data_IF_703874250660
#
_entry.id   IF_703874250660
#
_cell.length_a   1.000
_cell.length_b   1.000
_cell.length_c   1.000
_cell.angle_alpha   90.00
_cell.angle_beta   90.00
_cell.angle_gamma   90.00
#
_symmetry.space_group_name_H-M   'P 1'
#
loop_
_entity.id
_entity.type
_entity.pdbx_description
1 polymer ?
#
# COMPACT_ATOMS: atom_id res chain seq x y z
N UNK A 1 -27.72 10.03 -5.87
CA UNK A 1 -26.66 11.43 -6.03
C UNK A 1 -27.02 12.20 -5.31
N UNK A 2 -27.27 11.91 -3.78
CA UNK A 2 -27.47 12.64 -2.96
C UNK A 2 -26.39 13.13 -2.14
N UNK A 3 -26.11 14.97 -2.75
CA UNK A 3 -25.14 15.93 -1.79
C UNK A 3 -23.75 15.26 -2.01
N UNK A 4 -22.79 15.55 -3.17
CA UNK A 4 -21.50 15.63 -2.79
C UNK A 4 -20.90 16.08 -1.43
N UNK A 5 -21.02 16.67 -0.92
CA UNK A 5 -20.63 17.19 0.39
C UNK A 5 -20.82 16.18 1.86
N UNK A 6 -22.19 15.56 1.48
CA UNK A 6 -22.19 14.53 2.47
C UNK A 6 -21.62 12.60 2.30
N UNK A 7 -21.16 12.54 1.22
CA UNK A 7 -20.02 11.84 0.61
C UNK A 7 -18.77 12.34 0.85
N UNK A 8 -18.37 13.23 0.82
CA UNK A 8 -17.21 13.58 1.29
C UNK A 8 -16.57 13.72 3.03
N UNK A 9 -18.07 14.19 3.47
CA UNK A 9 -18.12 14.25 5.03
C UNK A 9 -17.64 12.86 5.95
N UNK A 10 -18.88 11.63 4.73
CA UNK A 10 -18.27 10.28 5.24
C UNK A 10 -17.30 9.89 4.73
N UNK A 11 -16.44 10.22 4.26
CA UNK A 11 -15.15 9.83 3.66
C UNK A 11 -14.30 10.22 4.29
N UNK A 12 -14.20 11.85 4.87
CA UNK A 12 -13.29 11.76 5.84
C UNK A 12 -13.75 11.56 7.36
N UNK A 13 -14.83 11.13 8.03
CA UNK A 13 -15.30 10.04 9.28
C UNK A 13 -14.73 9.17 8.98
N UNK A 14 -14.76 8.18 7.94
CA UNK A 14 -13.77 6.73 8.03
C UNK A 14 -12.61 6.76 7.88
N UNK A 15 -12.11 7.86 7.17
CA UNK A 15 -10.69 8.20 7.52
C UNK A 15 -10.14 8.52 9.37
N UNK A 16 -10.62 8.89 9.17
CA UNK A 16 -10.28 9.07 10.75
C UNK A 16 -10.54 8.15 11.51
N UNK A 17 -11.48 7.52 11.72
CA UNK A 17 -11.71 6.71 12.57
C UNK A 17 -10.91 5.31 12.14
N UNK A 18 -10.50 5.04 10.49
CA UNK A 18 -9.73 4.07 10.38
C UNK A 18 -8.16 4.42 10.96
N UNK A 19 -7.61 5.73 11.12
CA UNK A 19 -6.36 5.97 11.30
C UNK A 19 -6.49 6.02 12.73
N UNK A 20 -7.32 6.65 13.73
CA UNK A 20 -7.58 6.10 15.08
C UNK A 20 -7.24 4.87 15.52
N UNK A 21 -7.54 3.58 14.86
CA UNK A 21 -7.74 2.02 14.74
C UNK A 21 -5.91 1.87 14.44
N UNK A 22 -5.80 2.22 13.30
CA UNK A 22 -4.33 1.94 13.06
C UNK A 22 -3.36 2.65 13.83
N UNK A 23 -3.37 3.73 14.66
CA UNK A 23 -2.80 4.30 15.72
C UNK A 23 -2.74 3.52 16.75
N UNK A 24 -3.82 3.43 17.17
CA UNK A 24 -4.16 2.23 18.49
C UNK A 24 -3.49 0.64 18.14
N UNK A 25 -3.57 0.20 17.22
CA UNK A 25 -2.97 -1.06 17.01
C UNK A 25 -1.09 -0.70 16.66
N UNK A 26 -0.90 -0.15 16.09
CA UNK A 26 0.66 0.61 16.27
C UNK A 26 0.97 0.93 17.61
N UNK A 27 0.33 1.68 18.84
CA UNK A 27 0.76 1.63 19.59
C UNK A 27 1.19 0.35 20.71
N UNK A 28 0.04 -0.58 20.79
CA UNK A 28 0.37 -1.88 21.17
C UNK A 28 1.48 -2.84 20.58
N UNK A 29 1.32 -2.86 19.45
CA UNK A 29 2.34 -3.90 18.85
C UNK A 29 3.98 -3.89 19.02
N UNK A 30 4.33 -2.14 19.16
CA UNK A 30 5.62 -2.20 18.77
C UNK A 30 6.03 -1.46 17.21
N UNK A 31 6.59 -0.43 17.15
CA UNK A 31 6.61 0.26 15.98
C UNK A 31 8.23 -0.62 14.97
N UNK A 32 9.15 -1.19 15.46
CA UNK A 32 9.39 -2.27 14.87
C UNK A 32 9.05 -3.65 14.47
N UNK A 33 8.36 -4.14 15.00
CA UNK A 33 7.51 -5.39 15.15
C UNK A 33 7.17 -5.51 13.67
N UNK A 34 5.84 -4.37 13.74
CA UNK A 34 5.16 -3.89 13.00
C UNK A 34 5.12 -4.03 11.63
N UNK A 35 6.59 -2.57 11.65
CA UNK A 35 7.66 -2.83 10.21
C UNK A 35 7.92 -3.84 9.76
N UNK A 36 8.26 -5.21 10.69
CA UNK A 36 8.68 -6.21 9.81
C UNK A 36 7.87 -7.42 9.71
N UNK A 37 6.37 -7.38 10.24
CA UNK A 37 5.16 -8.11 9.72
C UNK A 37 4.65 -8.00 8.63
N UNK A 38 4.71 -6.20 8.45
CA UNK A 38 3.91 -5.85 7.41
C UNK A 38 4.84 -5.86 6.31
N UNK A 39 6.11 -6.04 6.51
CA UNK A 39 6.95 -5.99 5.32
C UNK A 39 6.90 -7.70 4.81
N UNK A 40 7.03 -8.08 5.29
CA UNK A 40 7.44 -9.80 5.27
C UNK A 40 5.41 -10.15 4.82
N UNK A 41 4.09 -9.64 5.05
CA UNK A 41 2.78 -9.89 4.73
C UNK A 41 2.94 -9.13 3.15
N UNK A 42 3.44 -7.99 3.03
CA UNK A 42 3.53 -7.69 1.70
C UNK A 42 4.13 -8.53 0.91
N UNK A 43 5.80 -8.79 1.26
CA UNK A 43 6.58 -9.68 0.43
C UNK A 43 5.90 -11.19 0.08
N UNK A 44 4.95 -11.50 1.16
CA UNK A 44 4.32 -13.00 0.79
C UNK A 44 2.67 -12.56 -0.22
N UNK A 45 2.07 -11.65 -0.05
CA UNK A 45 1.10 -11.17 -0.92
C UNK A 45 1.30 -11.05 -2.16
N UNK A 46 2.84 -10.05 -2.37
CA UNK A 46 3.38 -9.86 -3.77
C UNK A 46 3.91 -11.45 -4.23
N UNK A 47 4.07 -12.05 -3.66
CA UNK A 47 5.05 -13.07 -4.82
C UNK A 47 3.83 -14.47 -4.38
N UNK A 48 2.48 -14.35 -3.80
CA UNK A 48 1.38 -15.23 -4.33
C UNK A 48 0.39 -14.33 -5.77
N UNK A 49 0.74 -12.92 -5.72
CA UNK A 49 0.22 -12.60 -7.11
C UNK A 49 0.76 -12.62 -8.26
N UNK A 50 2.56 -12.83 -7.74
CA UNK A 50 3.53 -12.85 -9.50
C UNK A 50 3.10 -14.56 -9.62
N UNK A 51 2.97 -15.42 -8.91
CA UNK A 51 2.67 -16.45 -9.30
C UNK A 51 1.39 -16.51 -9.80
N UNK A 52 0.81 -16.47 -9.48
CA UNK A 52 -1.13 -15.73 -9.71
C UNK A 52 -1.11 -15.54 -11.24
N UNK A 53 -0.20 -14.56 -11.77
CA UNK A 53 0.13 -14.10 -12.93
C UNK A 53 0.80 -14.87 -13.88
N UNK A 54 1.77 -15.49 -13.27
CA UNK A 54 2.76 -16.51 -14.45
C UNK A 54 2.03 -17.59 -14.22
N UNK A 55 1.26 -18.53 -13.42
CA UNK A 55 0.45 -19.52 -13.62
C UNK A 55 -0.97 -19.07 -15.08
N UNK A 56 -1.57 -17.95 -14.58
CA UNK A 56 -2.05 -17.24 -16.07
C UNK A 56 -1.85 -17.48 -17.16
N UNK A 57 -0.14 -17.11 -17.47
CA UNK A 57 0.65 -16.79 -18.38
C UNK A 57 0.85 -18.53 -19.40
N UNK A 58 0.69 -19.81 -18.59
CA UNK A 58 0.84 -20.55 -18.55
C UNK A 58 -0.44 -21.86 -19.16
N UNK A 59 -1.15 -21.17 -18.95
CA UNK A 59 -2.51 -22.16 -18.78
C UNK A 59 -3.57 -21.26 -19.93
N UNK A 60 -4.17 -22.61 -20.92
CA UNK A 60 -5.22 -22.20 -21.97
C UNK A 60 -6.19 -21.15 -21.28
N UNK A 61 -7.04 -19.82 -22.01
CA UNK A 61 -8.03 -19.57 -21.87
C UNK A 61 -9.64 -19.92 -21.65
N UNK A 62 -10.00 -21.37 -22.10
CA UNK A 62 -10.32 -21.79 -21.62
C UNK A 62 -10.99 -23.01 -21.00
N UNK A 63 -10.17 -23.16 -19.54
CA UNK A 63 -10.27 -23.13 -18.26
C UNK A 63 -10.99 -22.63 -17.01
N UNK A 64 -12.02 -22.76 -16.35
CA UNK A 64 -12.50 -22.37 -14.95
C UNK A 64 -11.34 -22.22 -14.03
N UNK A 65 -9.88 -22.16 -14.39
CA UNK A 65 -9.06 -21.64 -13.68
C UNK A 65 -8.31 -20.75 -13.89
N UNK A 66 -8.84 -19.79 -15.01
CA UNK A 66 -8.30 -19.23 -15.12
C UNK A 66 -9.13 -17.80 -14.79
N UNK A 67 -10.61 -18.30 -14.18
CA UNK A 67 -11.26 -17.25 -13.38
C UNK A 67 -10.75 -17.14 -12.42
N UNK A 68 -10.67 -18.35 -11.36
CA UNK A 68 -9.93 -19.02 -10.29
C UNK A 68 -8.51 -18.15 -9.75
N UNK A 69 -7.65 -18.43 -10.95
CA UNK A 69 -7.01 -17.09 -10.61
C UNK A 69 -6.81 -15.39 -10.44
N UNK A 70 -7.70 -15.52 -11.18
CA UNK A 70 -8.31 -13.74 -10.98
C UNK A 70 -8.61 -13.14 -9.76
N UNK A 71 -9.54 -14.33 -9.14
CA UNK A 71 -9.77 -14.39 -8.19
C UNK A 71 -8.90 -14.15 -7.01
N UNK A 72 -7.69 -15.23 -6.98
CA UNK A 72 -6.63 -14.62 -6.20
C UNK A 72 -6.09 -13.90 -6.85
N UNK A 73 -5.54 -13.29 -7.92
CA UNK A 73 -4.41 -12.25 -7.39
C UNK A 73 -5.05 -10.81 -7.15
N UNK A 74 -6.55 -10.68 -7.48
CA UNK A 74 -7.09 -9.72 -6.73
C UNK A 74 -7.21 -9.89 -5.12
N UNK A 75 -7.71 -10.94 -4.08
CA UNK A 75 -7.05 -11.27 -2.74
C UNK A 75 -6.00 -11.05 -2.17
N UNK A 76 -4.82 -11.22 -3.54
CA UNK A 76 -3.08 -11.12 -3.20
C UNK A 76 -3.21 -9.55 -2.99
N UNK A 77 -3.60 -8.77 -3.67
CA UNK A 77 -3.60 -7.20 -3.95
C UNK A 77 -4.09 -6.45 -2.59
N UNK A 78 -5.40 -7.01 -2.33
CA UNK A 78 -6.53 -6.59 -1.06
C UNK A 78 -5.56 -6.83 0.20
N UNK A 79 -4.79 -8.04 0.11
CA UNK A 79 -3.52 -8.72 1.42
C UNK A 79 -2.68 -7.58 1.54
N UNK A 80 -1.93 -6.92 0.30
CA UNK A 80 -1.09 -5.92 0.20
C UNK A 80 -1.30 -4.94 0.67
N UNK A 81 -2.73 -4.36 0.34
CA UNK A 81 -3.08 -2.93 0.48
C UNK A 81 -2.65 -2.72 2.20
N UNK A 82 -3.93 -4.05 2.80
CA UNK A 82 -4.23 -4.10 4.39
C UNK A 82 -2.99 -4.49 4.86
N UNK A 83 -1.73 -5.09 4.36
CA UNK A 83 -0.61 -5.23 5.21
C UNK A 83 0.45 -3.91 5.00
N UNK A 84 0.23 -3.24 4.03
CA UNK A 84 0.67 -1.51 3.41
C UNK A 84 0.59 -0.89 4.71
N UNK A 85 -1.06 -1.00 4.95
CA UNK A 85 -1.94 0.06 5.56
C UNK A 85 -1.64 0.15 7.04
N UNK A 86 -1.11 -1.31 7.71
CA UNK A 86 -0.85 -1.27 8.92
C UNK A 86 0.39 -0.61 9.43
N UNK A 87 1.35 -1.15 8.47
CA UNK A 87 2.63 -0.59 8.89
C UNK A 87 3.43 0.31 7.78
N UNK A 88 3.73 0.42 6.15
CA UNK A 88 4.53 1.04 6.02
C UNK A 88 3.69 1.95 5.54
N UNK A 89 2.92 2.60 5.63
CA UNK A 89 2.13 3.67 5.50
C UNK A 89 2.49 4.70 6.47
N UNK A 90 1.57 4.16 8.03
CA UNK A 90 2.05 5.40 8.87
C UNK A 90 3.45 5.66 9.38
N UNK A 91 4.25 4.41 9.88
CA UNK A 91 5.24 3.68 10.61
C UNK A 91 7.03 5.04 9.93
N UNK A 92 6.58 5.14 8.69
CA UNK A 92 7.81 6.39 8.42
C UNK A 92 7.64 7.13 8.80
N UNK A 93 6.72 8.33 9.24
CA UNK A 93 6.25 9.13 9.13
C UNK A 93 6.39 9.19 10.85
N UNK A 94 6.21 8.10 11.47
CA UNK A 94 6.24 8.51 12.55
C UNK A 94 7.91 8.34 13.39
N UNK A 95 8.26 7.41 12.73
CA UNK A 95 9.86 6.80 13.18
C UNK A 95 10.70 8.26 12.58
N UNK A 96 10.44 8.85 11.31
CA UNK A 96 11.19 10.13 11.41
C UNK A 96 10.91 11.18 12.10
N UNK A 97 9.68 11.31 12.90
CA UNK A 97 9.39 12.57 13.67
C UNK A 97 9.94 12.04 15.10
N UNK A 98 10.39 10.78 15.63
CA UNK A 98 10.99 10.26 16.72
C UNK A 98 12.19 10.22 16.84
N UNK A 99 12.62 9.61 16.02
CA UNK A 99 14.78 9.66 15.71
C UNK A 99 15.13 11.03 15.47
N UNK A 100 15.07 11.98 15.12
CA UNK A 100 15.67 13.05 14.34
C UNK A 100 15.27 14.19 15.74
N UNK A 101 16.63 15.04 15.63
CA UNK A 101 16.67 15.82 16.77
C UNK A 101 15.95 17.20 16.27
N UNK A 102 14.96 18.17 17.17
CA UNK A 102 14.54 19.11 16.95
C UNK A 102 15.12 20.29 16.40
N UNK A 103 16.44 20.22 15.89
CA UNK A 103 17.10 21.29 15.31
C UNK A 103 17.15 20.88 13.85
N UNK A 104 17.44 19.45 13.45
CA UNK A 104 17.38 18.92 11.74
C UNK A 104 16.05 18.79 11.46
N UNK A 105 14.63 18.38 12.59
CA UNK A 105 13.55 17.41 11.78
C UNK A 105 13.25 18.19 10.52
N UNK A 106 12.94 19.73 10.68
CA UNK A 106 12.78 20.37 9.86
C UNK A 106 13.15 20.23 8.56
N UNK A 107 14.68 20.28 8.11
CA UNK A 107 15.64 20.22 6.71
C UNK A 107 15.40 18.32 6.10
N UNK A 108 15.50 17.27 7.79
CA UNK A 108 15.42 16.24 7.07
C UNK A 108 14.32 15.46 6.85
N UNK A 109 12.99 16.12 7.41
CA UNK A 109 11.83 15.57 6.97
C UNK A 109 11.16 16.05 5.57
N UNK A 110 11.75 17.61 5.03
CA UNK A 110 11.38 18.10 3.86
C UNK A 110 12.18 17.61 2.70
N UNK A 111 13.66 17.08 3.10
CA UNK A 111 14.47 16.27 1.92
C UNK A 111 13.47 14.43 2.44
N UNK A 112 13.08 13.87 3.06
CA UNK A 112 12.42 12.91 3.04
C UNK A 112 10.98 12.58 2.07
N UNK A 113 10.46 14.36 1.97
CA UNK A 113 9.06 14.24 1.63
C UNK A 113 9.12 14.49 0.21
N UNK A 114 10.39 15.41 -0.14
CA UNK A 114 10.76 15.48 -1.47
C UNK A 114 11.24 13.88 -2.28
N UNK A 115 12.20 13.23 -1.61
CA UNK A 115 12.07 12.01 -2.03
C UNK A 115 11.28 10.94 -2.21
N UNK A 116 9.96 11.00 -1.48
CA UNK A 116 8.53 10.40 -0.89
C UNK A 116 7.93 10.40 -2.22
N UNK A 117 7.74 12.40 -2.51
CA UNK A 117 6.98 12.69 -3.77
C UNK A 117 7.43 12.43 -5.05
N UNK A 118 9.04 12.83 -5.10
CA UNK A 118 9.39 12.31 -6.60
C UNK A 118 9.51 10.79 -6.76
N UNK A 119 8.95 10.07 -6.15
CA UNK A 119 9.18 8.15 -5.86
C UNK A 119 7.33 8.20 -6.70
N UNK A 120 7.04 9.01 -6.24
CA UNK A 120 5.33 8.73 -6.06
C UNK A 120 5.07 9.52 -7.37
N UNK A 121 5.60 10.55 -7.87
CA UNK A 121 5.98 10.90 -9.92
C UNK A 121 6.12 9.98 -10.87
N UNK A 122 6.99 9.33 -10.04
CA UNK A 122 8.35 8.32 -11.08
C UNK A 122 7.33 7.49 -11.61
N UNK A 123 6.55 6.52 -10.27
CA UNK A 123 5.75 5.32 -10.66
C UNK A 123 4.41 5.98 -11.17
N UNK A 124 4.02 7.24 -10.83
CA UNK A 124 2.44 7.42 -11.57
C UNK A 124 3.07 7.44 -12.93
N UNK A 125 3.76 7.81 -13.37
CA UNK A 125 4.72 8.08 -14.89
C UNK A 125 4.88 6.73 -15.15
N UNK A 126 5.45 5.75 -14.92
CA UNK A 126 5.84 4.60 -14.73
C UNK A 126 4.77 3.53 -15.42
N UNK A 127 3.70 3.76 -14.54
CA UNK A 127 2.61 2.76 -14.50
C UNK A 127 1.84 2.59 -16.16
N UNK A 128 1.70 3.68 -16.86
CA UNK A 128 0.95 3.48 -18.14
C UNK A 128 1.16 3.09 -18.95
N UNK A 129 3.07 3.23 -18.88
CA UNK A 129 4.63 2.44 -19.82
C UNK A 129 4.08 1.33 -19.67
N UNK A 130 4.33 0.72 -18.62
CA UNK A 130 4.21 -0.55 -18.45
C UNK A 130 3.01 -0.84 -18.68
N UNK A 131 1.82 -0.49 -18.68
CA UNK A 131 0.56 -1.35 -18.87
C UNK A 131 0.22 -1.07 -20.46
N UNK A 132 0.88 -0.35 -21.25
CA UNK A 132 1.05 -0.31 -22.95
C UNK A 132 2.22 -1.40 -23.24
N UNK A 133 3.33 -1.60 -22.47
CA UNK A 133 4.15 -2.76 -22.77
C UNK A 133 3.17 -4.00 -22.56
N UNK A 134 2.51 -4.30 -21.42
CA UNK A 134 2.01 -5.96 -21.47
C UNK A 134 0.86 -6.20 -22.25
N UNK A 135 0.42 -4.81 -23.41
CA UNK A 135 -0.83 -5.16 -23.92
C UNK A 135 -0.37 -5.01 -25.73
N UNK A 136 0.65 -4.89 -25.52
CA UNK A 136 1.43 -5.39 -26.97
C UNK A 136 1.92 -6.81 -27.30
#
# INVERSE_FOLDING_TARGET
ISSSNAATVGVGTIQVIATAVATWLVDRTGRRILLIVSSAGMSLSLLVVAVAFFSKGLVSPDSTLHGILGIVSVVGVLCMIISFSLGMGPIPWLIMSEILPIKIKGLAGSVATLFNWSFSWAITMTAPLLLAWSSG
#
